data_IF_771085951040
#
_entry.id   IF_771085951040
#
_cell.length_a   1.000
_cell.length_b   1.000
_cell.length_c   1.000
_cell.angle_alpha   90.00
_cell.angle_beta   90.00
_cell.angle_gamma   90.00
#
_symmetry.space_group_name_H-M   'P 1'
#
loop_
_entity.id
_entity.type
_entity.pdbx_description
1 polymer ?
#
# COMPACT_ATOMS: atom_id res chain seq x y z
N UNK A 1 53.35 7.76 -27.11
CA UNK A 1 53.00 6.84 -25.91
C UNK A 1 52.14 8.17 -24.76
N UNK A 2 52.14 9.01 -24.73
CA UNK A 2 51.19 10.17 -24.12
C UNK A 2 49.74 9.84 -24.52
N UNK A 3 49.53 9.90 -25.96
CA UNK A 3 48.22 9.92 -26.48
C UNK A 3 47.62 8.27 -26.13
N UNK A 4 48.33 7.44 -25.96
CA UNK A 4 48.26 5.76 -25.61
C UNK A 4 47.61 5.41 -24.16
N UNK A 5 48.21 6.48 -23.87
CA UNK A 5 47.67 6.51 -22.22
C UNK A 5 46.82 7.18 -21.85
N UNK A 6 46.15 7.91 -22.49
CA UNK A 6 45.23 8.78 -22.37
C UNK A 6 43.84 8.15 -23.29
N UNK A 7 43.68 7.18 -24.18
CA UNK A 7 42.65 6.44 -24.79
C UNK A 7 42.67 5.45 -23.60
N UNK A 8 43.56 4.77 -22.93
CA UNK A 8 43.80 3.57 -22.15
C UNK A 8 43.14 4.03 -21.02
N UNK A 9 43.31 5.39 -20.20
CA UNK A 9 42.63 5.85 -19.14
C UNK A 9 40.92 6.09 -19.58
N UNK A 10 40.55 6.66 -21.06
CA UNK A 10 39.21 6.88 -21.25
C UNK A 10 38.72 5.89 -21.44
N UNK A 11 38.82 4.87 -21.84
CA UNK A 11 38.39 3.28 -22.11
C UNK A 11 38.71 2.62 -20.70
N UNK A 12 38.95 2.43 -19.78
CA UNK A 12 39.12 2.28 -18.38
C UNK A 12 38.25 3.48 -17.78
N UNK A 13 38.02 4.53 -17.73
CA UNK A 13 36.62 5.03 -16.61
C UNK A 13 35.33 4.90 -17.86
N UNK A 14 35.09 4.58 -18.93
CA UNK A 14 33.98 3.83 -19.51
C UNK A 14 33.51 2.35 -19.18
N UNK A 15 34.58 1.59 -18.96
CA UNK A 15 33.81 0.28 -18.35
C UNK A 15 33.80 0.52 -16.95
N UNK A 16 34.47 1.13 -16.44
CA UNK A 16 33.54 1.37 -14.92
C UNK A 16 32.13 2.01 -14.90
N UNK A 17 31.99 3.24 -15.12
CA UNK A 17 30.77 3.50 -15.67
C UNK A 17 29.53 1.97 -15.56
N UNK A 18 29.56 1.14 -16.72
CA UNK A 18 28.67 0.18 -16.41
C UNK A 18 29.21 -0.88 -15.61
N UNK A 19 30.14 -0.96 -14.96
CA UNK A 19 29.87 -1.48 -13.18
C UNK A 19 28.94 -1.03 -11.81
N UNK A 20 28.74 0.45 -12.12
CA UNK A 20 27.83 1.36 -11.83
C UNK A 20 25.95 0.84 -11.94
N UNK A 21 26.10 0.90 -13.03
CA UNK A 21 24.74 0.54 -13.73
C UNK A 21 24.49 -0.89 -13.29
N UNK A 22 24.73 -1.68 -13.26
CA UNK A 22 24.45 -3.19 -13.10
C UNK A 22 24.11 -3.46 -11.28
N UNK A 23 24.71 -2.41 -11.01
CA UNK A 23 24.55 -2.62 -9.41
C UNK A 23 23.40 -1.78 -8.51
N UNK A 24 22.11 -2.28 -9.21
CA UNK A 24 20.62 -1.81 -8.98
C UNK A 24 19.76 -2.67 -7.90
N UNK A 25 19.80 -2.97 -6.92
CA UNK A 25 18.74 -3.20 -6.40
C UNK A 25 17.87 -3.90 -7.22
N UNK A 26 17.66 -4.97 -7.37
CA UNK A 26 16.28 -5.76 -7.77
C UNK A 26 15.16 -4.77 -7.23
N UNK A 27 14.06 -4.37 -8.04
CA UNK A 27 12.87 -4.18 -7.64
C UNK A 27 12.03 -5.22 -7.79
N UNK A 28 11.36 -5.40 -6.53
CA UNK A 28 10.23 -6.36 -6.18
C UNK A 28 9.34 -5.42 -6.29
N UNK A 29 8.48 -6.01 -7.81
CA UNK A 29 6.88 -5.59 -8.07
C UNK A 29 6.41 -6.56 -7.18
N UNK A 30 5.68 -5.07 -6.15
CA UNK A 30 4.89 -5.79 -5.12
C UNK A 30 3.20 -4.85 -5.22
N UNK A 31 1.85 -5.66 -5.37
CA UNK A 31 1.20 -5.19 -5.62
C UNK A 31 0.27 -5.53 -4.34
N UNK A 32 -0.50 -4.15 -3.88
CA UNK A 32 -1.60 -4.55 -2.80
C UNK A 32 -2.83 -4.87 -3.28
N UNK A 33 -4.10 -5.46 -2.80
CA UNK A 33 -5.72 -5.58 -2.39
C UNK A 33 -5.93 -4.73 -2.14
N UNK A 34 -5.65 -3.02 -1.69
CA UNK A 34 -6.40 -2.16 -0.86
C UNK A 34 -7.77 -1.81 -0.08
N UNK A 35 -8.45 -2.06 -1.34
CA UNK A 35 -10.18 -1.98 -1.08
C UNK A 35 -10.93 -3.00 -1.89
N UNK A 36 -9.96 -4.13 -1.74
CA UNK A 36 -10.81 -5.64 -2.19
C UNK A 36 -12.04 -5.76 -1.34
N UNK A 37 -13.37 -6.47 -1.91
CA UNK A 37 -14.08 -6.88 -1.54
C UNK A 37 -15.05 -6.81 -2.71
N UNK A 38 -16.33 -7.01 -1.88
CA UNK A 38 -17.73 -7.08 -2.75
C UNK A 38 -19.23 -7.59 -1.46
N UNK A 39 -20.10 -7.30 -2.64
CA UNK A 39 -21.57 -7.50 -1.87
C UNK A 39 -21.95 -8.84 -3.01
N UNK A 40 -22.40 -9.32 -2.51
CA UNK A 40 -23.21 -10.72 -2.62
C UNK A 40 -25.15 -11.09 -2.08
N UNK A 41 -25.71 -11.30 -2.83
CA UNK A 41 -27.12 -11.22 -2.54
C UNK A 41 -27.82 -12.58 -3.31
N UNK A 42 -28.42 -13.69 -2.13
CA UNK A 42 -29.02 -14.71 -2.84
C UNK A 42 -30.66 -14.46 -1.70
N UNK A 43 -31.85 -14.29 -2.23
CA UNK A 43 -32.46 -13.87 -2.10
C UNK A 43 -33.10 -12.73 -0.88
N UNK A 44 -33.29 -12.98 0.61
CA UNK A 44 -33.83 -12.36 1.54
C UNK A 44 -32.15 -12.23 1.74
N UNK A 45 -30.83 -12.87 1.65
CA UNK A 45 -29.32 -12.94 2.20
C UNK A 45 -28.60 -11.84 1.22
N UNK A 46 -28.20 -10.73 1.91
CA UNK A 46 -26.80 -10.20 1.41
C UNK A 46 -25.79 -10.57 2.41
N UNK A 47 -24.49 -10.25 1.76
CA UNK A 47 -23.49 -10.91 2.30
C UNK A 47 -22.22 -9.85 1.78
N UNK A 48 -21.56 -9.19 3.09
CA UNK A 48 -20.59 -8.49 2.35
C UNK A 48 -19.27 -8.90 2.40
N UNK A 49 -18.15 -8.52 2.04
CA UNK A 49 -17.08 -9.71 2.31
C UNK A 49 -15.92 -8.75 1.96
N UNK A 50 -14.56 -8.99 2.20
CA UNK A 50 -13.59 -8.43 1.80
C UNK A 50 -12.49 -8.93 1.51
N UNK A 51 -11.32 -8.63 0.79
CA UNK A 51 -10.10 -9.75 0.60
C UNK A 51 -8.60 -8.63 0.51
N UNK A 52 -7.61 -9.28 0.60
CA UNK A 52 -6.46 -8.80 0.67
C UNK A 52 -6.49 -7.76 1.23
N UNK A 53 -6.70 -6.95 1.93
CA UNK A 53 -6.73 -5.67 3.29
C UNK A 53 -5.32 -5.74 4.57
N UNK A 54 -4.29 -5.52 3.44
CA UNK A 54 -3.25 -6.01 4.91
C UNK A 54 -3.05 -4.14 5.59
N UNK A 55 -4.16 -3.33 5.42
CA UNK A 55 -4.18 -2.10 6.40
C UNK A 55 -5.81 -1.59 5.85
N UNK A 56 -6.62 -2.09 7.30
CA UNK A 56 -7.39 -1.61 7.76
C UNK A 56 -8.09 -0.55 8.85
N UNK A 57 -9.10 0.11 9.05
CA UNK A 57 -8.95 1.19 10.28
C UNK A 57 -8.92 2.10 10.29
N UNK A 58 -9.04 3.01 11.46
CA UNK A 58 -9.45 4.37 11.40
C UNK A 58 -7.68 5.04 12.12
N UNK A 59 -7.15 5.61 11.70
CA UNK A 59 -5.70 6.11 12.15
C UNK A 59 -6.11 7.66 12.39
N UNK A 60 -5.58 8.15 13.46
CA UNK A 60 -6.13 9.82 13.77
C UNK A 60 -4.69 10.13 14.62
N UNK A 61 -4.27 11.41 13.83
CA UNK A 61 -3.18 12.42 14.23
C UNK A 61 -4.78 13.76 15.00
N UNK A 62 -3.50 14.55 15.24
CA UNK A 62 -4.13 16.05 15.56
C UNK A 62 -4.61 16.81 14.28
N UNK A 63 -6.10 16.92 13.88
CA UNK A 63 -6.51 17.50 13.15
C UNK A 63 -6.78 16.56 11.64
N UNK A 64 -6.67 15.14 11.57
CA UNK A 64 -6.49 14.64 10.40
C UNK A 64 -6.77 13.22 10.77
N UNK A 65 -8.12 12.78 10.47
CA UNK A 65 -8.38 11.22 10.09
C UNK A 65 -8.65 10.16 8.78
N UNK A 66 -7.43 9.70 8.84
CA UNK A 66 -7.60 8.52 7.70
C UNK A 66 -8.08 6.89 7.78
N UNK A 67 -8.74 6.83 6.64
CA UNK A 67 -9.60 5.15 7.30
C UNK A 67 -9.26 4.91 6.05
N UNK A 68 -9.04 3.77 5.95
CA UNK A 68 -8.38 2.37 5.28
C UNK A 68 -9.55 1.14 5.14
N UNK A 69 -9.44 0.62 4.00
CA UNK A 69 -10.64 -0.14 3.73
C UNK A 69 -11.80 -0.48 3.34
N UNK A 70 -12.10 -1.99 2.96
CA UNK A 70 -13.29 -1.82 2.18
C UNK A 70 -14.51 -1.82 3.35
N UNK A 71 -14.51 -1.75 4.49
CA UNK A 71 -15.25 -1.23 5.79
C UNK A 71 -15.07 0.46 6.06
N UNK A 72 -14.41 1.47 5.37
CA UNK A 72 -14.28 2.49 6.01
C UNK A 72 -15.53 3.18 5.22
N UNK A 73 -16.21 4.20 6.21
CA UNK A 73 -17.54 4.45 6.32
C UNK A 73 -18.54 3.61 6.29
N UNK A 74 -18.28 2.44 6.29
CA UNK A 74 -19.86 1.41 6.57
C UNK A 74 -19.80 2.02 7.87
N UNK A 75 -21.10 2.58 8.16
CA UNK A 75 -21.71 2.76 9.56
C UNK A 75 -22.74 1.85 9.57
N UNK A 76 -22.01 1.09 11.62
CA UNK A 76 -22.98 0.35 11.50
C UNK A 76 -24.29 1.21 12.60
N UNK A 77 -25.88 1.21 11.87
CA UNK A 77 -26.72 1.87 12.33
C UNK A 77 -26.77 0.88 13.83
N UNK A 78 -26.49 1.49 14.69
CA UNK A 78 -27.41 1.23 16.26
C UNK A 78 -28.76 1.61 16.25
N UNK A 79 -30.17 0.95 16.08
CA UNK A 79 -31.06 1.45 17.00
C UNK A 79 -31.19 1.31 18.34
N UNK A 80 -31.00 2.45 19.05
CA UNK A 80 -30.62 2.35 20.66
C UNK A 80 -32.66 2.50 21.45
N UNK A 81 -32.76 1.17 21.82
CA UNK A 81 -33.62 0.63 22.59
C UNK A 81 -33.38 1.18 24.30
N UNK A 82 -33.48 2.20 25.08
CA UNK A 82 -33.17 2.49 26.01
C UNK A 82 -32.45 1.99 26.93
N UNK A 83 -32.10 2.58 28.50
CA UNK A 83 -30.88 3.12 28.57
C UNK A 83 -29.59 2.59 28.46
N UNK A 84 -28.59 2.47 27.12
CA UNK A 84 -27.48 2.11 26.95
C UNK A 84 -26.14 2.64 27.47
N UNK A 85 -25.40 2.14 28.53
CA UNK A 85 -24.52 2.97 29.07
C UNK A 85 -23.45 2.15 27.51
N UNK A 86 -22.76 3.33 26.84
CA UNK A 86 -21.57 2.49 25.77
C UNK A 86 -20.31 3.20 26.46
N UNK A 87 -19.29 2.18 26.42
CA UNK A 87 -17.76 2.77 26.98
C UNK A 87 -17.38 2.12 25.93
N UNK A 88 -16.12 3.29 25.25
CA UNK A 88 -15.20 2.70 24.84
C UNK A 88 -16.03 3.49 23.18
N UNK A 89 -17.20 3.55 22.73
CA UNK A 89 -17.01 3.89 21.77
C UNK A 89 -17.07 5.58 20.99
#
# INVERSE_FOLDING_TARGET
>A
MKRTAILIAMVAFLLLTGVALANGTPAIDWRVIGGGGGHAEAGVYGLDGTIGQPVVGTAMDTGSELCSGFWCGAAVGYRIYLPLVLRNY
#
